data_IF_030211538330
#
_entry.id   IF_030211538330
#
_cell.length_a   1.000
_cell.length_b   1.000
_cell.length_c   1.000
_cell.angle_alpha   90.00
_cell.angle_beta   90.00
_cell.angle_gamma   90.00
#
_symmetry.space_group_name_H-M   'P 1'
#
loop_
_entity.id
_entity.type
_entity.pdbx_description
1 polymer ?
#
# COMPACT_ATOMS: atom_id res chain seq x y z
N UNK A 1 7.46 -13.26 -8.88
CA UNK A 1 6.13 -12.63 -8.19
C UNK A 1 6.92 -12.38 -7.14
N UNK A 2 6.31 -10.61 -6.97
CA UNK A 2 7.14 -9.88 -6.01
C UNK A 2 6.31 -9.72 -4.98
N UNK A 3 4.60 -9.36 -4.55
CA UNK A 3 3.84 -9.72 -3.90
C UNK A 3 2.66 -10.96 -4.32
N UNK A 4 1.78 -10.62 -3.19
CA UNK A 4 0.74 -11.77 -3.68
C UNK A 4 -0.42 -11.05 -2.66
N UNK A 5 -1.58 -10.47 -3.77
CA UNK A 5 -3.35 -10.10 -3.10
C UNK A 5 -3.97 -10.74 -3.12
N UNK A 6 -4.75 -11.25 -1.25
CA UNK A 6 -5.72 -11.54 -1.18
C UNK A 6 -7.09 -10.92 -0.96
N UNK A 7 -8.02 -11.18 -1.49
CA UNK A 7 -9.34 -10.70 -1.34
C UNK A 7 -10.03 -11.04 -0.53
N UNK A 8 -10.59 -10.07 0.67
CA UNK A 8 -11.25 -11.13 1.79
C UNK A 8 -12.14 -10.58 2.17
N UNK A 9 -12.68 -10.38 1.06
CA UNK A 9 -14.55 -9.53 0.69
C UNK A 9 -14.73 -8.29 1.48
N UNK A 10 -16.04 -7.97 2.04
CA UNK A 10 -16.18 -6.50 1.99
C UNK A 10 -15.42 -5.09 1.28
N UNK A 11 -15.25 -5.49 0.05
CA UNK A 11 -13.89 -4.25 -0.54
C UNK A 11 -12.91 -4.22 0.19
N UNK A 12 -12.17 -5.50 1.24
CA UNK A 12 -10.69 -5.49 1.42
C UNK A 12 -10.03 -6.17 0.75
N UNK A 13 -8.52 -6.20 1.00
CA UNK A 13 -7.51 -6.73 0.80
C UNK A 13 -6.31 -6.70 1.51
N UNK A 14 -5.75 -8.04 1.34
CA UNK A 14 -4.36 -8.48 2.09
C UNK A 14 -3.29 -8.33 1.19
N UNK A 15 -2.18 -7.52 1.08
CA UNK A 15 -1.32 -7.28 0.40
C UNK A 15 -0.22 -8.21 0.46
N UNK A 16 0.71 -8.84 0.54
CA UNK A 16 2.05 -9.90 0.74
C UNK A 16 3.30 -9.49 0.58
N UNK A 17 3.92 -8.84 0.69
CA UNK A 17 5.21 -8.52 0.47
C UNK A 17 6.21 -10.19 0.47
N UNK A 18 6.59 -10.88 -0.98
CA UNK A 18 7.09 -12.26 -0.60
C UNK A 18 8.81 -12.40 -0.21
N UNK A 19 9.27 -11.23 -0.52
CA UNK A 19 10.57 -11.22 -0.28
C UNK A 19 10.70 -10.78 1.75
N UNK A 20 9.97 -10.04 1.93
CA UNK A 20 10.63 -9.28 3.24
C UNK A 20 9.31 -10.34 4.44
N UNK A 21 8.37 -10.78 3.64
CA UNK A 21 6.69 -11.30 4.70
C UNK A 21 6.23 -10.34 5.23
N UNK A 22 6.52 -8.74 4.68
CA UNK A 22 5.45 -7.70 5.65
C UNK A 22 4.37 -7.78 4.85
N UNK A 23 2.80 -7.82 5.31
CA UNK A 23 1.64 -7.70 5.19
C UNK A 23 1.19 -6.32 5.86
N UNK A 24 -0.20 -5.92 4.33
CA UNK A 24 -0.97 -4.86 4.91
C UNK A 24 -2.16 -5.07 4.21
N UNK A 25 -3.11 -4.44 5.09
CA UNK A 25 -4.69 -4.08 4.26
C UNK A 25 -4.73 -3.11 3.75
N UNK A 26 -5.96 -2.82 2.42
CA UNK A 26 -6.22 -1.97 1.82
C UNK A 26 -7.74 -2.45 1.97
N UNK A 27 -8.85 -1.02 2.21
CA UNK A 27 -9.70 -0.82 1.70
C UNK A 27 -10.14 0.15 0.93
N UNK A 28 -11.59 -0.41 0.41
CA UNK A 28 -12.57 0.86 -0.76
C UNK A 28 -12.43 1.61 0.32
N UNK A 29 -12.77 3.33 -0.16
CA UNK A 29 -13.00 4.53 0.83
C UNK A 29 -14.20 4.19 1.08
N UNK A 30 -14.86 5.27 1.62
CA UNK A 30 -17.07 5.10 2.50
C UNK A 30 -17.41 5.16 1.31
N UNK A 31 -16.98 6.65 0.52
CA UNK A 31 -17.87 7.09 -0.55
C UNK A 31 -17.29 6.18 -1.99
N UNK A 32 -16.82 5.16 -1.74
CA UNK A 32 -17.00 3.72 -2.87
C UNK A 32 -17.51 2.72 -2.14
N UNK A 33 -18.37 2.70 -0.70
CA UNK A 33 -18.96 1.62 -0.14
C UNK A 33 -17.84 0.51 0.20
N UNK A 34 -16.82 1.25 0.84
CA UNK A 34 -15.94 0.39 1.33
C UNK A 34 -15.74 0.79 3.32
N UNK A 35 -14.80 -0.02 3.66
CA UNK A 35 -15.10 0.26 5.08
C UNK A 35 -14.23 1.23 5.87
N UNK A 36 -13.35 1.81 4.47
CA UNK A 36 -12.28 3.15 4.76
C UNK A 36 -11.44 2.80 6.06
N UNK A 37 -11.33 1.93 6.67
CA UNK A 37 -10.45 1.47 7.89
C UNK A 37 -8.91 1.52 7.51
N UNK A 38 -8.46 1.28 6.66
CA UNK A 38 -7.09 1.25 5.97
C UNK A 38 -7.12 2.10 4.99
N UNK A 39 -5.77 1.99 4.75
CA UNK A 39 -5.34 2.88 3.00
C UNK A 39 -6.29 2.51 2.06
N UNK A 40 -6.88 3.23 1.21
CA UNK A 40 -7.07 2.88 -0.48
C UNK A 40 -6.19 2.42 -1.06
N UNK A 41 -6.51 1.56 -2.09
CA UNK A 41 -5.45 1.59 -3.22
C UNK A 41 -4.84 2.66 -3.74
N UNK A 42 -5.96 3.47 -4.06
CA UNK A 42 -5.61 4.89 -4.47
C UNK A 42 -4.19 5.89 -3.29
N UNK A 43 -4.48 5.83 -2.11
CA UNK A 43 -3.74 6.50 -1.02
C UNK A 43 -2.71 5.70 -1.37
N UNK A 44 -2.27 4.37 -1.23
CA UNK A 44 -0.98 4.08 -1.61
C UNK A 44 -0.45 4.22 -2.71
N UNK A 45 -0.83 4.10 -3.88
CA UNK A 45 -0.33 4.69 -4.97
C UNK A 45 0.38 6.07 -4.69
N UNK A 46 -0.63 6.92 -4.56
CA UNK A 46 0.21 8.01 -3.70
C UNK A 46 1.00 8.55 -3.07
N UNK A 47 0.67 7.47 -1.94
CA UNK A 47 1.72 7.30 -0.95
C UNK A 47 3.05 6.82 -1.09
N UNK A 48 2.91 5.80 -2.17
CA UNK A 48 4.03 4.93 -2.43
C UNK A 48 4.81 6.21 -3.63
N UNK A 49 4.36 6.94 -4.56
CA UNK A 49 5.50 7.96 -5.00
C UNK A 49 6.37 8.76 -3.90
N UNK A 50 5.66 9.62 -3.05
CA UNK A 50 5.94 10.38 -2.00
C UNK A 50 6.94 9.47 -1.28
N UNK A 51 6.70 8.25 -0.66
CA UNK A 51 7.85 7.41 -0.50
C UNK A 51 9.32 7.26 -1.00
N UNK A 52 8.96 7.05 -2.70
CA UNK A 52 10.00 6.79 -3.53
C UNK A 52 10.74 8.20 -3.61
N UNK A 53 10.03 9.36 -3.73
CA UNK A 53 11.08 10.45 -3.84
C UNK A 53 11.54 11.07 -2.34
N UNK A 54 11.02 10.56 -0.88
CA UNK A 54 12.10 10.67 -0.26
C UNK A 54 13.37 9.92 -0.09
N UNK A 55 12.98 8.35 -0.46
CA UNK A 55 14.30 7.40 -0.47
C UNK A 55 15.17 7.77 -1.19
N UNK A 56 14.60 8.24 -2.23
CA UNK A 56 15.99 9.02 -3.58
C UNK A 56 16.36 10.39 -3.05
N UNK A 57 15.57 11.10 -2.53
CA UNK A 57 16.44 12.71 -1.69
C UNK A 57 17.38 11.87 -0.31
N UNK A 58 16.92 10.95 0.37
CA UNK A 58 18.08 10.54 1.59
C UNK A 58 19.56 9.74 1.14
N UNK A 59 19.48 8.90 -0.30
CA UNK A 59 19.96 8.55 -1.30
C UNK A 59 20.97 9.97 -1.46
N UNK A 60 20.65 10.64 -2.25
CA UNK A 60 21.57 11.51 -2.43
C UNK A 60 21.98 12.01 -1.24
N UNK A 61 21.77 12.66 0.27
CA UNK A 61 22.21 13.25 1.06
C UNK A 61 23.11 12.61 2.05
N UNK A 62 23.46 11.51 1.62
CA UNK A 62 24.25 10.67 2.30
C UNK A 62 25.74 10.82 2.17
N UNK A 63 26.01 12.38 1.32
CA UNK A 63 27.17 12.74 1.07
C UNK A 63 28.16 13.12 2.36
#
# INVERSE_FOLDING_TARGET
>A
MTATVLYEGELRTVCSHLKSGSQFETDAPTDNQGKGERFSPTDLVATSLGACMVSIMGIKSRA
#
